data_IF_974255485890
#
_entry.id   IF_974255485890
#
_cell.length_a   1.000
_cell.length_b   1.000
_cell.length_c   1.000
_cell.angle_alpha   90.00
_cell.angle_beta   90.00
_cell.angle_gamma   90.00
#
_symmetry.space_group_name_H-M   'P 1'
#
loop_
_entity.id
_entity.type
_entity.pdbx_description
1 polymer ?
#
# COMPACT_ATOMS: atom_id res chain seq x y z
N UNK A 1 -3.39 29.18 -24.95
CA UNK A 1 -4.52 28.19 -23.96
C UNK A 1 -4.43 27.27 -25.30
N UNK A 2 -4.67 27.20 -26.35
CA UNK A 2 -4.68 26.00 -27.34
C UNK A 2 -3.36 24.94 -27.41
N UNK A 3 -2.37 25.15 -27.25
CA UNK A 3 -1.09 24.56 -27.41
C UNK A 3 -0.89 23.33 -26.27
N UNK A 4 -1.24 23.90 -24.92
CA UNK A 4 -1.32 23.17 -23.94
C UNK A 4 -2.49 22.09 -23.38
N UNK A 5 -3.70 22.23 -24.11
CA UNK A 5 -4.63 21.63 -24.49
C UNK A 5 -3.86 20.26 -25.23
N UNK A 6 -3.41 20.88 -26.25
CA UNK A 6 -2.95 19.63 -27.50
C UNK A 6 -1.51 18.44 -27.49
N UNK A 7 -0.90 19.17 -25.83
CA UNK A 7 0.16 18.41 -25.64
C UNK A 7 -0.68 17.38 -24.02
N UNK A 8 -1.74 17.68 -23.49
CA UNK A 8 -2.15 16.94 -22.97
C UNK A 8 -3.65 15.76 -23.29
N UNK A 9 -3.62 16.18 -24.76
CA UNK A 9 -4.25 15.18 -25.23
C UNK A 9 -3.19 13.98 -25.90
N UNK A 10 -2.37 13.94 -26.56
CA UNK A 10 -0.96 13.41 -27.08
C UNK A 10 -0.33 12.15 -25.94
N UNK A 11 -0.27 12.47 -24.65
CA UNK A 11 0.53 11.93 -23.64
C UNK A 11 -0.88 10.50 -23.05
N UNK A 12 -1.99 10.88 -22.96
CA UNK A 12 -2.96 10.02 -23.06
C UNK A 12 -3.07 9.08 -23.63
N UNK A 13 -3.04 9.75 -25.34
CA UNK A 13 -3.08 8.55 -26.08
C UNK A 13 -1.74 7.11 -26.04
N UNK A 14 -0.86 7.82 -25.64
CA UNK A 14 0.57 6.77 -25.97
C UNK A 14 0.16 5.30 -24.92
N UNK A 15 -0.49 5.76 -23.85
CA UNK A 15 -1.05 4.66 -22.81
C UNK A 15 -2.33 3.74 -23.30
N UNK A 16 -2.32 4.12 -24.54
CA UNK A 16 -4.02 3.19 -24.69
C UNK A 16 -3.92 2.54 -26.14
N UNK A 17 -2.72 2.82 -26.86
CA UNK A 17 -2.40 2.00 -28.16
C UNK A 17 -1.85 0.45 -27.82
N UNK A 18 -1.81 0.18 -26.66
CA UNK A 18 -1.76 -1.57 -26.30
C UNK A 18 -3.14 -1.97 -26.27
N UNK A 19 -4.56 -1.98 -26.34
CA UNK A 19 -5.63 -1.97 -26.58
C UNK A 19 -6.37 -2.43 -27.85
N UNK A 20 -6.10 -1.63 -29.12
CA UNK A 20 -6.25 -1.37 -30.37
C UNK A 20 -6.34 -2.81 -31.05
N UNK A 21 -5.21 -3.74 -30.72
CA UNK A 21 -5.15 -5.38 -31.23
C UNK A 21 -5.17 -6.37 -30.95
N UNK A 22 -6.01 -6.22 -29.57
CA UNK A 22 -6.23 -7.22 -28.58
C UNK A 22 -6.26 -7.02 -27.50
N UNK A 23 -6.37 -8.21 -26.81
CA UNK A 23 -6.82 -8.08 -24.90
C UNK A 23 -5.36 -7.37 -24.56
N UNK A 24 -5.30 -6.34 -23.83
CA UNK A 24 -4.80 -5.39 -22.60
C UNK A 24 -4.81 -5.83 -21.40
N UNK A 25 -3.35 -6.01 -20.70
CA UNK A 25 -2.86 -6.83 -19.45
C UNK A 25 -2.48 -5.98 -19.14
N UNK A 26 -2.81 -5.28 -17.70
CA UNK A 26 -2.28 -4.41 -16.94
C UNK A 26 -1.04 -4.50 -16.13
N UNK A 27 0.17 -4.44 -16.16
CA UNK A 27 1.41 -4.51 -15.52
C UNK A 27 0.79 -5.19 -13.86
N UNK A 28 1.39 -5.95 -13.27
CA UNK A 28 1.51 -6.12 -11.85
C UNK A 28 1.97 -5.23 -11.00
N UNK A 29 1.50 -5.23 -9.94
CA UNK A 29 2.00 -4.47 -8.95
C UNK A 29 1.82 -4.65 -7.66
N UNK A 30 2.71 -4.26 -7.01
CA UNK A 30 2.27 -4.79 -5.33
C UNK A 30 0.85 -4.12 -5.06
N UNK A 31 -0.61 -4.93 -4.72
CA UNK A 31 -1.83 -4.74 -4.07
C UNK A 31 -1.71 -3.72 -3.02
N UNK A 32 -0.83 -4.07 -1.97
CA UNK A 32 -0.71 -3.64 -1.06
C UNK A 32 -0.11 -2.26 -0.85
N UNK A 33 0.64 -1.65 -1.32
CA UNK A 33 1.39 -0.39 -1.86
C UNK A 33 0.51 0.78 -1.64
N UNK A 34 0.07 1.99 -0.69
CA UNK A 34 -0.79 2.76 -0.77
C UNK A 34 -2.28 1.95 0.20
N UNK A 35 -2.52 1.30 0.20
CA UNK A 35 -3.24 0.87 0.89
C UNK A 35 -3.36 0.16 2.40
N UNK A 36 -2.40 0.68 2.91
CA UNK A 36 -2.15 0.36 4.29
C UNK A 36 -3.60 1.03 4.89
N UNK A 37 -4.43 1.85 5.23
CA UNK A 37 -5.69 2.27 5.69
C UNK A 37 -6.70 1.13 5.53
N UNK A 38 -6.94 0.63 4.49
CA UNK A 38 -7.70 -0.63 3.59
C UNK A 38 -7.11 -2.24 4.28
N UNK A 39 -5.61 -2.17 4.83
CA UNK A 39 -5.59 -4.08 5.68
C UNK A 39 -6.37 -3.50 7.03
N UNK A 40 -6.91 -5.01 6.82
CA UNK A 40 -7.48 -5.53 8.39
C UNK A 40 -7.12 -6.72 8.89
N UNK A 41 -6.66 -6.24 10.30
CA UNK A 41 -6.17 -7.72 10.75
C UNK A 41 -7.79 -8.36 11.42
N UNK A 42 -7.92 -9.89 11.52
CA UNK A 42 -8.93 -10.40 12.84
C UNK A 42 -8.15 -10.15 14.23
N UNK A 43 -7.07 -10.13 14.43
CA UNK A 43 -6.30 -9.92 15.33
C UNK A 43 -5.38 -8.94 15.53
N UNK A 44 -4.43 -8.53 16.74
CA UNK A 44 -3.41 -7.67 16.95
C UNK A 44 -2.62 -8.06 18.15
N UNK A 45 -2.02 -8.74 18.35
CA UNK A 45 -1.14 -8.75 19.60
C UNK A 45 -0.74 -7.06 20.35
N UNK A 46 -0.91 -7.27 21.10
CA UNK A 46 -0.30 -5.44 22.01
C UNK A 46 -1.23 -4.47 21.69
N UNK A 47 -2.52 -4.62 21.20
CA UNK A 47 -3.31 -2.93 21.16
C UNK A 47 -3.54 -3.03 22.53
N UNK A 48 -3.91 -3.57 23.76
CA UNK A 48 -4.28 -3.13 25.06
C UNK A 48 -3.21 -2.68 25.77
N UNK A 49 -2.23 -3.34 25.71
CA UNK A 49 -0.96 -3.43 26.32
C UNK A 49 0.20 -4.14 25.60
N UNK A 50 1.38 -4.17 26.46
CA UNK A 50 2.63 -4.75 26.06
C UNK A 50 1.97 -6.65 26.20
N UNK A 51 2.73 -7.11 25.44
CA UNK A 51 1.96 -8.92 25.06
C UNK A 51 3.53 -9.28 24.82
N UNK A 52 4.32 -10.22 25.74
CA UNK A 52 5.25 -11.41 25.52
C UNK A 52 5.06 -12.47 24.58
N UNK A 53 6.19 -12.36 23.51
CA UNK A 53 5.74 -13.23 22.36
C UNK A 53 7.15 -14.08 22.15
N UNK A 54 7.37 -15.23 21.60
CA UNK A 54 8.34 -16.38 21.51
C UNK A 54 8.41 -16.18 19.98
N UNK A 55 10.15 -15.44 19.71
CA UNK A 55 10.68 -15.92 18.84
C UNK A 55 11.37 -17.32 18.64
N UNK A 56 12.07 -17.58 17.23
CA UNK A 56 13.06 -18.55 17.26
C UNK A 56 13.98 -18.44 18.11
N UNK A 57 14.46 -17.06 18.35
CA UNK A 57 15.64 -17.02 18.95
C UNK A 57 15.76 -16.28 20.55
N UNK A 58 14.74 -15.92 21.14
CA UNK A 58 14.18 -15.35 22.05
C UNK A 58 12.75 -14.58 22.37
N UNK A 59 12.79 -14.31 23.93
CA UNK A 59 11.50 -13.54 24.10
C UNK A 59 11.24 -12.72 23.64
N UNK A 60 10.26 -11.71 23.32
CA UNK A 60 10.87 -10.22 22.89
C UNK A 60 8.67 -9.79 23.88
N UNK A 61 8.99 -8.18 23.32
CA UNK A 61 7.38 -7.95 24.08
C UNK A 61 7.07 -7.07 22.70
N UNK A 62 5.72 -7.26 22.58
CA UNK A 62 5.10 -6.55 21.49
C UNK A 62 4.73 -5.40 22.07
N UNK A 63 4.88 -3.84 21.76
CA UNK A 63 4.09 -2.77 22.57
C UNK A 63 3.26 -2.47 21.57
N UNK A 64 2.09 -1.49 21.98
CA UNK A 64 1.31 -0.45 20.91
C UNK A 64 1.64 0.60 20.30
N UNK A 65 2.50 0.66 19.84
CA UNK A 65 2.35 1.62 18.66
C UNK A 65 1.49 3.05 19.22
N UNK A 66 0.67 3.13 19.49
CA UNK A 66 -0.35 4.07 19.42
C UNK A 66 -0.28 4.76 21.22
N UNK A 67 0.59 3.60 22.27
CA UNK A 67 1.29 4.50 23.69
C UNK A 67 2.06 5.25 23.16
N UNK A 68 1.98 6.65 23.57
CA UNK A 68 3.10 7.97 23.78
C UNK A 68 3.69 7.03 25.00
N UNK A 69 5.02 7.09 24.81
CA UNK A 69 6.13 6.70 26.24
C UNK A 69 5.71 7.76 27.38
N UNK A 70 5.63 7.45 28.53
CA UNK A 70 4.75 8.30 29.69
C UNK A 70 6.67 9.15 29.55
N UNK A 71 6.20 10.57 30.07
CA UNK A 71 7.64 11.57 29.74
C UNK A 71 8.34 10.83 31.06
#
# INVERSE_FOLDING_TARGET
>A
VLPFFLTAFTAISEAQNDCDLGACYPPNRDLLLGRSDQLQASSTCGLTGSEVYCTPYQQAESRNPDRKAPR
#
